data_IF_449306704308
#
_entry.id   IF_449306704308
#
_cell.length_a   1.000
_cell.length_b   1.000
_cell.length_c   1.000
_cell.angle_alpha   90.00
_cell.angle_beta   90.00
_cell.angle_gamma   90.00
#
_symmetry.space_group_name_H-M   'P 1'
#
loop_
_entity.id
_entity.type
_entity.pdbx_description
1 polymer ?
#
# COMPACT_ATOMS: atom_id res chain seq x y z
N UNK A 1 -21.56 3.96 -3.76
CA UNK A 1 -20.12 4.97 -4.18
C UNK A 1 -19.66 5.73 -3.10
N UNK A 2 -18.25 5.53 -3.03
CA UNK A 2 -17.59 5.97 -1.79
C UNK A 2 -16.55 7.42 -2.54
N UNK A 3 -16.68 8.42 -1.28
CA UNK A 3 -15.70 9.49 -1.85
C UNK A 3 -14.52 9.73 -1.23
N UNK A 4 -13.54 9.85 -0.67
CA UNK A 4 -12.06 10.54 -0.30
C UNK A 4 -11.93 11.57 0.85
N UNK A 5 -12.98 12.23 0.57
CA UNK A 5 -13.52 13.91 1.56
C UNK A 5 -12.58 14.65 -0.06
N UNK A 6 -11.33 15.44 1.28
CA UNK A 6 -10.72 16.86 0.90
C UNK A 6 -9.66 15.90 0.29
N UNK A 7 -9.02 14.86 0.65
CA UNK A 7 -8.11 14.19 -0.12
C UNK A 7 -8.52 13.06 -0.90
N UNK A 8 -8.09 13.68 -2.53
CA UNK A 8 -8.41 12.94 -3.48
C UNK A 8 -7.18 12.32 -4.34
N UNK A 9 -6.22 12.61 -3.62
CA UNK A 9 -4.99 12.09 -3.88
C UNK A 9 -3.35 11.98 -2.68
N UNK A 10 -2.23 11.54 -3.19
CA UNK A 10 -1.49 11.01 -2.05
C UNK A 10 -1.55 13.05 -1.72
N UNK A 11 -0.59 12.46 -0.14
CA UNK A 11 -0.36 13.34 0.50
C UNK A 11 1.07 13.62 0.97
N UNK A 12 2.41 13.26 0.05
CA UNK A 12 3.79 13.14 0.29
C UNK A 12 4.46 13.99 1.23
N UNK A 13 3.94 15.23 1.35
CA UNK A 13 4.57 16.17 2.33
C UNK A 13 3.79 15.68 3.91
N UNK A 14 2.90 15.10 4.30
CA UNK A 14 2.86 14.27 5.17
C UNK A 14 2.86 13.06 5.68
N UNK A 15 3.82 12.78 4.62
CA UNK A 15 4.55 11.04 4.75
C UNK A 15 5.55 11.22 5.60
N UNK A 16 5.87 10.53 7.02
CA UNK A 16 7.30 10.35 7.83
C UNK A 16 7.50 9.14 8.14
N UNK A 17 8.68 9.01 7.94
CA UNK A 17 9.74 7.51 8.61
C UNK A 17 9.89 7.97 9.84
N UNK A 18 9.33 7.20 10.88
CA UNK A 18 10.10 6.86 12.73
C UNK A 18 11.61 7.22 12.70
N UNK A 19 12.60 7.90 12.88
CA UNK A 19 13.74 8.21 13.07
C UNK A 19 14.41 7.67 14.12
N UNK A 20 15.00 6.14 13.99
CA UNK A 20 15.49 5.29 14.38
C UNK A 20 16.61 4.69 14.49
N UNK A 21 17.81 4.77 15.32
CA UNK A 21 19.20 4.26 15.08
C UNK A 21 19.20 2.88 14.32
N UNK A 22 18.41 1.90 14.30
CA UNK A 22 18.78 0.75 13.66
C UNK A 22 18.82 0.77 12.29
N UNK A 23 18.02 1.51 11.94
CA UNK A 23 17.83 1.67 10.17
C UNK A 23 18.20 3.27 10.00
N UNK A 24 18.30 4.04 11.00
CA UNK A 24 18.49 5.27 10.79
C UNK A 24 20.01 5.51 9.33
N UNK A 25 20.98 5.68 9.40
CA UNK A 25 21.72 4.85 8.14
C UNK A 25 21.39 4.76 6.57
N UNK A 26 20.60 3.79 6.92
CA UNK A 26 20.30 2.84 5.69
C UNK A 26 19.14 3.92 4.67
N UNK A 27 18.38 4.84 5.31
CA UNK A 27 17.27 5.82 4.88
C UNK A 27 17.78 6.46 4.11
N UNK A 28 17.49 7.21 2.90
CA UNK A 28 17.81 8.26 1.93
C UNK A 28 16.53 9.47 2.69
N UNK A 29 17.43 10.38 3.69
CA UNK A 29 16.33 11.15 4.08
C UNK A 29 16.38 12.46 3.67
N UNK A 30 15.07 13.09 3.59
CA UNK A 30 14.97 14.10 2.62
C UNK A 30 13.48 14.67 2.50
N UNK A 31 12.95 15.18 1.99
CA UNK A 31 11.85 16.18 1.34
C UNK A 31 10.56 15.10 1.24
N UNK A 32 11.27 13.51 0.44
CA UNK A 32 10.19 12.15 0.46
C UNK A 32 10.43 11.68 1.58
N UNK A 33 11.84 11.21 2.25
CA UNK A 33 11.49 10.35 3.58
C UNK A 33 12.19 11.51 4.42
N UNK A 34 10.88 12.01 5.26
CA UNK A 34 10.72 13.15 6.43
C UNK A 34 10.73 12.20 7.39
N UNK A 35 12.10 12.56 8.69
CA UNK A 35 12.33 12.26 9.77
C UNK A 35 11.07 12.25 11.10
N UNK A 36 10.34 11.38 11.62
CA UNK A 36 9.59 11.70 12.96
C UNK A 36 9.98 11.02 14.00
N UNK A 37 10.31 12.40 15.50
CA UNK A 37 10.68 11.30 16.50
C UNK A 37 10.13 10.20 16.92
N UNK A 38 10.91 9.07 17.42
CA UNK A 38 10.02 7.66 17.87
C UNK A 38 8.65 8.09 18.99
N UNK A 39 9.27 9.23 19.93
CA UNK A 39 8.30 9.41 21.07
C UNK A 39 7.64 10.31 20.39
N UNK A 40 7.21 11.11 19.98
CA UNK A 40 6.41 11.62 19.08
C UNK A 40 5.48 10.88 18.42
N UNK A 41 5.98 9.63 17.10
CA UNK A 41 5.16 8.88 16.70
C UNK A 41 4.09 7.75 17.74
N UNK A 42 4.95 7.50 19.15
CA UNK A 42 4.51 6.75 20.22
C UNK A 42 3.57 7.29 20.09
N UNK A 43 3.46 8.69 20.88
CA UNK A 43 2.21 9.60 21.51
C UNK A 43 1.10 9.45 19.92
N UNK A 44 1.33 9.95 18.98
CA UNK A 44 0.28 9.54 18.13
C UNK A 44 0.17 8.41 18.11
N UNK A 45 0.59 7.47 18.08
CA UNK A 45 0.05 6.23 17.70
C UNK A 45 -1.00 5.59 18.86
N UNK A 46 -0.59 6.07 19.72
CA UNK A 46 -1.47 5.90 21.09
C UNK A 46 -2.78 7.04 21.02
N UNK A 47 -2.76 7.78 20.89
CA UNK A 47 -3.95 9.07 20.79
C UNK A 47 -4.74 8.22 19.49
N UNK A 48 -4.52 7.58 18.37
CA UNK A 48 -5.02 7.01 17.44
C UNK A 48 -5.89 5.60 18.32
N UNK A 49 -4.85 4.80 18.36
CA UNK A 49 -5.47 3.62 19.15
C UNK A 49 -6.66 3.84 20.24
N UNK A 50 -6.73 5.09 20.96
CA UNK A 50 -8.13 5.55 22.20
C UNK A 50 -8.84 5.89 21.54
N UNK A 51 -8.43 6.26 20.21
CA UNK A 51 -9.59 6.62 19.05
C UNK A 51 -10.42 5.64 18.53
N UNK A 52 -9.32 4.59 17.99
CA UNK A 52 -10.17 3.65 17.55
C UNK A 52 -11.11 2.65 18.38
N UNK A 53 -10.90 2.37 19.99
CA UNK A 53 -11.15 2.00 20.38
C UNK A 53 -12.78 2.57 21.24
N UNK A 54 -12.76 3.81 20.73
CA UNK A 54 -14.37 4.33 20.82
C UNK A 54 -15.38 3.88 19.72
N UNK A 55 -14.75 3.20 18.63
CA UNK A 55 -15.84 2.92 17.44
C UNK A 55 -16.42 1.69 17.83
N UNK A 56 -17.87 1.77 17.50
CA UNK A 56 -18.82 1.00 17.80
C UNK A 56 -18.03 -0.55 16.86
N UNK A 57 -17.42 -0.45 15.59
CA UNK A 57 -17.25 -1.41 14.81
C UNK A 57 -15.75 -1.03 13.97
N UNK A 58 -14.55 -2.30 14.07
CA UNK A 58 -13.64 -2.00 13.18
C UNK A 58 -13.77 -3.15 11.95
N UNK A 59 -13.03 -3.13 11.39
CA UNK A 59 -12.87 -3.74 10.15
C UNK A 59 -11.38 -4.38 10.40
N UNK A 60 -11.14 -5.53 9.97
CA UNK A 60 -9.79 -6.25 9.70
C UNK A 60 -8.99 -6.75 8.40
N UNK A 61 -8.65 -6.56 7.86
CA UNK A 61 -8.17 -7.49 6.80
C UNK A 61 -6.54 -8.35 7.10
N UNK A 62 -6.70 -9.27 6.71
CA UNK A 62 -5.32 -10.20 7.22
C UNK A 62 -4.99 -10.81 5.80
N UNK A 63 -3.57 -10.54 5.51
CA UNK A 63 -3.56 -11.26 4.19
C UNK A 63 -1.82 -11.49 3.49
N UNK A 64 -1.33 -10.92 2.72
CA UNK A 64 0.27 -10.59 2.22
C UNK A 64 -0.18 -9.50 1.52
N UNK A 65 1.72 -9.20 1.29
CA UNK A 65 2.08 -8.46 0.07
C UNK A 65 2.87 -9.13 -0.41
N UNK A 66 3.48 -9.17 -1.82
CA UNK A 66 4.23 -10.46 -2.25
C UNK A 66 4.03 -11.21 -2.71
N UNK A 67 4.06 -12.08 -3.82
CA UNK A 67 3.61 -12.95 -4.00
C UNK A 67 4.64 -14.26 -3.98
N UNK A 68 5.83 -13.90 -3.66
CA UNK A 68 7.24 -14.73 -3.84
C UNK A 68 7.30 -14.99 -1.40
N UNK A 69 6.84 -16.88 -1.91
CA UNK A 69 6.40 -17.05 -0.46
C UNK A 69 7.59 -16.23 0.57
N UNK A 70 8.87 -16.70 0.12
CA UNK A 70 10.24 -16.79 0.92
C UNK A 70 10.43 -15.36 1.62
N UNK A 71 9.61 -13.95 0.48
CA UNK A 71 9.96 -12.98 0.80
C UNK A 71 8.35 -11.92 1.10
N UNK A 72 7.27 -12.57 1.46
CA UNK A 72 6.16 -12.03 1.32
C UNK A 72 6.30 -11.42 2.78
N UNK A 73 5.28 -9.65 2.47
CA UNK A 73 5.14 -9.65 4.06
C UNK A 73 3.85 -10.42 4.43
N UNK A 74 3.43 -10.58 5.77
CA UNK A 74 2.38 -10.89 6.46
C UNK A 74 1.54 -9.87 7.08
N UNK A 75 0.42 -9.15 6.46
CA UNK A 75 0.12 -7.82 6.65
C UNK A 75 -1.46 -7.70 7.20
N UNK A 76 -1.83 -7.56 8.31
CA UNK A 76 -2.98 -7.09 8.73
C UNK A 76 -2.77 -5.36 8.80
N UNK A 77 -4.50 -5.46 8.12
CA UNK A 77 -4.81 -3.95 8.13
C UNK A 77 -6.28 -3.59 9.19
N UNK A 78 -6.19 -2.54 9.90
CA UNK A 78 -7.12 -2.36 11.13
C UNK A 78 -7.71 -1.08 10.67
N UNK A 79 -9.06 -0.95 10.34
CA UNK A 79 -9.59 0.62 9.46
C UNK A 79 -11.01 0.71 10.25
N UNK A 80 -11.50 1.99 10.01
CA UNK A 80 -12.99 2.40 10.79
C UNK A 80 -13.80 2.09 9.77
N UNK A 81 -13.57 1.93 8.92
CA UNK A 81 -14.04 2.63 6.98
C UNK A 81 -14.35 1.02 6.48
N UNK A 82 -15.65 0.35 6.30
CA UNK A 82 -16.03 -0.91 5.52
C UNK A 82 -15.36 -0.65 3.89
N UNK A 83 -15.12 0.75 3.02
CA UNK A 83 -14.76 0.32 2.10
C UNK A 83 -12.79 0.45 1.66
N UNK A 84 -12.58 1.16 2.93
CA UNK A 84 -11.39 0.79 3.33
C UNK A 84 -10.80 -0.93 3.28
N UNK A 85 -11.44 -1.21 4.08
CA UNK A 85 -11.32 -2.86 4.36
C UNK A 85 -11.33 -3.91 2.98
N UNK A 86 -12.66 -3.14 2.11
CA UNK A 86 -12.72 -3.42 0.88
C UNK A 86 -11.28 -3.19 -0.60
N UNK A 87 -11.08 -2.56 -0.05
CA UNK A 87 -9.40 -1.36 -0.50
C UNK A 87 -8.68 -2.77 -0.42
N UNK A 88 -8.30 -2.82 0.86
CA UNK A 88 -6.96 -3.62 1.42
C UNK A 88 -7.46 -5.06 0.27
N UNK A 89 -8.64 -5.70 1.09
CA UNK A 89 -9.10 -6.81 -0.06
C UNK A 89 -8.91 -7.00 -1.18
N UNK A 90 -8.87 -5.95 -2.34
CA UNK A 90 -8.90 -5.61 -3.28
C UNK A 90 -7.33 -5.87 -3.80
N UNK A 91 -6.60 -4.97 -2.88
CA UNK A 91 -5.45 -4.32 -3.56
C UNK A 91 -4.10 -5.91 -2.88
N UNK A 92 -4.36 -6.33 -1.58
CA UNK A 92 -3.22 -6.94 -1.08
C UNK A 92 -3.48 -8.24 -1.33
N UNK A 93 -2.60 -9.61 -1.65
CA UNK A 93 -3.13 -10.90 -1.53
C UNK A 93 -3.67 -11.11 -0.47
N UNK A 94 -4.70 -12.17 -1.17
CA UNK A 94 -6.14 -12.85 -0.11
C UNK A 94 -5.23 -14.38 0.19
N UNK A 95 -5.59 -14.67 1.78
CA UNK A 95 -5.14 -15.40 2.04
C UNK A 95 -6.27 -16.91 1.04
N UNK A 96 -6.18 -17.95 1.13
CA UNK A 96 -6.70 -19.13 0.45
C UNK A 96 -8.00 -19.26 0.79
N UNK A 97 -7.97 -19.46 2.70
CA UNK A 97 -9.36 -19.70 3.49
C UNK A 97 -9.32 -18.37 4.52
N UNK A 98 -10.68 -18.21 5.42
CA UNK A 98 -11.13 -17.66 6.68
C UNK A 98 -10.03 -18.53 7.53
N UNK A 99 -9.80 -19.68 7.63
CA UNK A 99 -8.91 -20.66 8.40
C UNK A 99 -7.44 -19.49 8.62
N UNK A 100 -6.57 -19.76 6.84
CA UNK A 100 -5.42 -19.39 7.24
C UNK A 100 -5.41 -17.47 7.44
N UNK A 101 -6.11 -17.05 6.73
CA UNK A 101 -6.11 -15.19 7.62
C UNK A 101 -6.31 -15.53 9.12
N UNK A 102 -7.14 -16.30 9.53
CA UNK A 102 -6.91 -16.07 11.54
C UNK A 102 -5.71 -16.20 11.83
N UNK A 103 -4.98 -16.98 11.15
CA UNK A 103 -3.52 -17.70 11.41
C UNK A 103 -2.25 -16.90 11.32
N UNK A 104 -2.57 -15.79 10.33
CA UNK A 104 -1.79 -15.29 9.86
C UNK A 104 -0.93 -14.08 10.89
N UNK A 105 0.36 -14.56 11.44
CA UNK A 105 0.86 -13.71 12.50
C UNK A 105 1.54 -12.55 11.65
N UNK A 106 0.96 -11.34 11.60
CA UNK A 106 1.41 -10.23 11.15
C UNK A 106 3.23 -9.50 11.54
N UNK A 107 3.84 -9.33 10.30
CA UNK A 107 5.29 -8.55 10.11
C UNK A 107 5.01 -7.30 10.05
N UNK A 108 3.72 -6.90 9.39
CA UNK A 108 3.43 -5.74 9.34
C UNK A 108 2.11 -4.98 9.70
N UNK A 109 1.76 -4.04 10.36
CA UNK A 109 0.22 -3.63 10.41
C UNK A 109 -0.03 -2.59 9.82
N UNK A 110 -0.73 -2.21 9.17
CA UNK A 110 -1.42 -0.63 8.44
C UNK A 110 -2.11 -0.68 9.65
N UNK A 111 -2.53 0.41 10.54
CA UNK A 111 -3.78 1.45 11.21
C UNK A 111 -3.80 2.59 10.90
N UNK A 112 -5.70 2.31 10.17
CA UNK A 112 -6.01 3.38 9.44
C UNK A 112 -7.06 4.11 9.87
N UNK A 113 -6.96 5.54 10.42
CA UNK A 113 -7.92 6.42 10.96
C UNK A 113 -8.15 7.85 10.22
N UNK A 114 -8.95 7.24 9.07
CA UNK A 114 -8.69 8.46 7.81
C UNK A 114 -9.49 10.01 8.65
N UNK A 115 -10.41 9.62 9.38
CA UNK A 115 -11.25 10.58 10.64
C UNK A 115 -10.80 11.08 12.01
N UNK A 116 -9.76 10.88 12.40
CA UNK A 116 -8.44 10.95 13.04
C UNK A 116 -7.56 12.11 12.67
N UNK A 117 -7.68 13.52 13.13
CA UNK A 117 -6.83 14.16 12.77
C UNK A 117 -5.92 14.72 13.70
N UNK A 118 -4.64 15.11 13.13
CA UNK A 118 -3.62 14.98 13.93
C UNK A 118 -3.49 16.98 14.41
N UNK A 119 -3.22 17.30 16.02
CA UNK A 119 -2.43 18.82 15.74
C UNK A 119 -0.95 18.82 15.72
N UNK A 120 -1.47 19.64 14.66
CA UNK A 120 0.25 19.86 14.81
C UNK A 120 1.26 20.41 15.01
N UNK A 121 0.60 20.87 16.03
CA UNK A 121 1.84 21.71 17.15
C UNK A 121 2.03 20.59 18.61
N UNK A 122 1.18 19.87 18.79
CA UNK A 122 1.54 18.87 19.93
C UNK A 122 1.73 17.22 19.04
N UNK A 123 0.95 17.09 17.75
CA UNK A 123 1.50 15.90 17.19
C UNK A 123 2.90 15.77 16.64
N UNK A 124 3.44 17.17 16.25
CA UNK A 124 4.85 17.19 15.85
C UNK A 124 4.63 16.73 14.30
N UNK A 125 3.37 16.92 13.62
CA UNK A 125 3.04 16.64 11.86
C UNK A 125 3.41 18.19 11.36
N UNK A 126 2.99 18.12 10.23
CA UNK A 126 3.13 18.96 9.47
C UNK A 126 1.22 19.44 9.15
N UNK A 127 0.81 18.83 9.05
CA UNK A 127 -0.69 19.49 8.97
C UNK A 127 -1.68 17.81 9.83
N UNK A 128 -2.82 18.29 9.54
CA UNK A 128 -3.84 17.30 10.33
C UNK A 128 -3.58 16.10 9.99
N UNK A 129 -3.07 15.36 8.49
CA UNK A 129 -2.62 14.55 7.79
C UNK A 129 -1.51 13.94 7.97
N UNK A 130 -1.20 12.72 8.28
CA UNK A 130 -0.15 11.90 8.73
C UNK A 130 0.04 10.40 8.18
N UNK A 131 1.12 9.83 7.55
CA UNK A 131 1.17 8.86 7.04
C UNK A 131 2.35 8.41 7.76
N UNK A 132 2.60 7.75 8.45
CA UNK A 132 3.95 7.56 9.29
C UNK A 132 4.31 5.73 8.92
N UNK A 133 5.49 5.75 8.52
CA UNK A 133 6.23 4.36 8.41
C UNK A 133 7.46 4.23 9.78
N UNK A 134 6.59 2.96 10.50
CA UNK A 134 7.54 2.81 11.73
C UNK A 134 7.87 1.30 11.21
N UNK A 135 9.46 1.05 11.06
CA UNK A 135 10.36 -0.49 10.56
C UNK A 135 10.48 -0.66 12.00
N UNK A 136 10.64 -0.46 13.07
CA UNK A 136 10.95 -0.82 14.45
C UNK A 136 9.53 -1.46 14.79
N UNK A 137 8.49 -0.57 14.64
CA UNK A 137 7.39 -1.13 15.58
C UNK A 137 6.45 -1.84 14.44
N UNK A 138 7.01 -1.99 13.41
CA UNK A 138 6.30 -2.89 12.43
C UNK A 138 4.96 -2.18 11.75
N UNK A 139 5.01 -1.23 11.90
CA UNK A 139 3.49 -0.26 11.68
C UNK A 139 3.55 0.91 10.53
N UNK A 140 2.31 0.81 9.92
CA UNK A 140 2.12 2.49 9.12
C UNK A 140 0.94 2.88 9.66
N UNK A 141 0.93 3.91 10.26
CA UNK A 141 -0.03 4.65 11.00
C UNK A 141 -1.04 5.95 9.93
N UNK A 142 -2.13 5.77 9.63
CA UNK A 142 -2.80 6.62 8.50
C UNK A 142 -3.55 7.25 9.52
N UNK A 143 -3.85 8.88 9.37
CA UNK A 143 -4.62 9.69 9.56
C UNK A 143 -4.45 11.09 8.93
N UNK A 144 -5.90 11.62 8.93
CA UNK A 144 -6.39 12.62 8.69
C UNK A 144 -6.62 12.80 6.59
N UNK A 145 -6.52 11.34 6.41
CA UNK A 145 -7.28 11.19 5.19
C UNK A 145 -7.54 10.18 4.52
N UNK A 146 -9.17 10.27 3.44
CA UNK A 146 -9.38 9.23 3.53
C UNK A 146 -9.41 8.59 2.04
N UNK A 147 -8.15 9.02 1.46
CA UNK A 147 -7.18 8.43 0.40
C UNK A 147 -6.36 7.07 0.68
N UNK A 148 -7.59 5.96 0.41
CA UNK A 148 -6.98 4.46 0.40
C UNK A 148 -5.96 4.16 -0.04
N UNK A 149 -5.08 5.47 -1.19
CA UNK A 149 -4.11 5.15 -1.93
C UNK A 149 -2.76 4.82 -1.12
N UNK A 150 -2.67 5.69 -0.13
CA UNK A 150 -1.86 5.48 0.89
C UNK A 150 -1.49 4.13 1.78
N UNK A 151 -2.48 3.36 1.95
CA UNK A 151 -2.34 1.91 2.24
C UNK A 151 -1.48 1.22 1.56
N UNK A 152 -1.88 1.37 0.50
CA UNK A 152 -1.19 0.60 -1.26
C UNK A 152 0.22 1.39 -1.24
N UNK A 153 0.29 2.51 -1.14
CA UNK A 153 1.85 3.10 -1.16
C UNK A 153 2.72 3.16 -0.13
N UNK A 154 1.96 2.96 1.28
CA UNK A 154 2.59 2.93 2.48
C UNK A 154 3.74 1.29 2.33
N UNK A 155 2.68 0.67 1.80
CA UNK A 155 3.17 -1.34 2.07
C UNK A 155 4.33 -1.09 0.79
N UNK A 156 4.02 -0.85 -0.50
CA UNK A 156 5.35 -0.10 -1.34
C UNK A 156 6.35 0.00 -0.92
N UNK A 157 6.31 1.12 -0.27
CA UNK A 157 7.52 2.09 0.82
C UNK A 157 8.15 0.71 1.15
N UNK A 158 7.44 0.31 2.10
CA UNK A 158 7.95 -0.76 3.13
C UNK A 158 9.14 -2.11 2.07
N UNK A 159 7.94 -2.68 0.86
CA UNK A 159 8.69 -3.98 0.30
C UNK A 159 10.07 -2.83 -0.62
N UNK A 160 9.96 -1.22 -0.97
CA UNK A 160 11.00 -0.69 -1.01
C UNK A 160 12.66 -0.73 -0.49
N UNK A 161 12.31 -1.11 0.86
CA UNK A 161 13.43 -0.89 1.80
C UNK A 161 13.31 -2.05 2.29
N UNK A 162 12.85 -3.03 2.19
CA UNK A 162 13.13 -4.60 3.04
C UNK A 162 13.39 -5.07 2.11
N UNK A 163 13.43 -5.09 0.59
CA UNK A 163 13.35 -6.32 -0.41
C UNK A 163 14.73 -6.26 -0.70
N UNK A 164 15.15 -4.93 -1.39
CA UNK A 164 16.76 -4.74 -1.51
C UNK A 164 17.91 -5.45 -0.18
N UNK A 165 17.02 -5.15 0.74
CA UNK A 165 18.53 -5.86 2.20
C UNK A 165 18.62 -7.32 1.50
N UNK A 166 17.78 -7.98 0.91
CA UNK A 166 17.79 -9.44 0.86
C UNK A 166 17.96 -9.78 -0.31
N UNK A 167 18.72 -8.61 -1.48
CA UNK A 167 18.99 -8.56 -2.79
C UNK A 167 18.64 -8.21 -3.61
N UNK A 168 16.83 -8.11 -3.31
CA UNK A 168 16.10 -7.90 -4.64
C UNK A 168 15.63 -6.69 -5.07
N UNK A 169 15.18 -6.62 -6.06
CA UNK A 169 15.08 -5.56 -6.69
C UNK A 169 13.57 -4.94 -6.90
N UNK A 170 13.48 -4.10 -5.56
CA UNK A 170 12.05 -3.83 -6.05
C UNK A 170 11.51 -2.58 -6.93
N UNK A 171 10.45 -2.42 -7.98
CA UNK A 171 9.93 -1.89 -8.75
C UNK A 171 8.90 -1.43 -8.92
N UNK A 172 8.92 -0.43 -9.28
CA UNK A 172 7.81 1.07 -9.57
C UNK A 172 7.47 0.18 -11.40
N UNK A 173 6.77 -0.53 -11.39
CA UNK A 173 6.30 -1.28 -12.77
C UNK A 173 5.27 -2.01 -13.40
N UNK A 174 4.71 -1.63 -14.27
CA UNK A 174 4.07 -3.10 -14.66
C UNK A 174 4.12 -4.02 -15.05
N UNK A 175 3.28 -5.63 -15.17
CA UNK A 175 4.76 -6.55 -15.86
C UNK A 175 3.36 -7.31 -16.59
N UNK A 176 4.03 -8.49 -17.65
CA UNK A 176 3.05 -9.13 -18.24
C UNK A 176 4.26 -10.39 -18.86
N UNK A 177 3.78 -11.32 -19.55
CA UNK A 177 4.28 -12.57 -19.68
C UNK A 177 3.61 -12.75 -21.09
N UNK A 178 4.48 -13.25 -21.99
CA UNK A 178 3.78 -13.30 -23.37
C UNK A 178 3.54 -15.14 -23.42
N UNK A 179 3.46 -16.21 -24.05
CA UNK A 179 2.85 -17.52 -24.85
C UNK A 179 4.14 -18.12 -24.50
N UNK A 180 5.65 -17.56 -24.55
CA UNK A 180 7.04 -18.56 -25.03
C UNK A 180 7.82 -18.06 -23.23
N UNK A 181 7.06 -17.84 -22.19
CA UNK A 181 7.76 -17.02 -20.80
C UNK A 181 8.08 -16.14 -21.01
N UNK A 182 8.33 -15.09 -21.94
CA UNK A 182 8.95 -13.92 -22.46
C UNK A 182 8.05 -12.72 -21.16
N UNK A 183 9.03 -12.41 -20.54
CA UNK A 183 8.34 -11.32 -19.55
C UNK A 183 8.61 -9.40 -19.97
N UNK A 184 7.75 -8.86 -19.94
CA UNK A 184 8.13 -7.30 -20.23
C UNK A 184 7.74 -6.62 -19.09
N UNK A 185 8.62 -5.93 -18.81
CA UNK A 185 8.15 -4.95 -17.49
C UNK A 185 8.22 -3.49 -18.14
N UNK A 186 7.29 -2.47 -18.20
CA UNK A 186 6.96 -1.11 -18.01
C UNK A 186 6.94 -0.18 -17.29
N UNK A 187 8.34 0.42 -17.07
CA UNK A 187 8.37 1.90 -16.13
C UNK A 187 7.59 3.19 -16.38
N UNK A 188 7.43 3.74 -15.42
CA UNK A 188 6.48 4.88 -15.59
C UNK A 188 6.29 5.61 -14.55
N UNK A 189 5.62 6.77 -14.55
CA UNK A 189 4.55 7.44 -13.78
C UNK A 189 3.54 6.77 -13.80
N UNK A 190 2.33 7.54 -12.80
CA UNK A 190 1.06 7.18 -12.81
C UNK A 190 0.75 7.58 -14.02
N UNK A 191 -0.42 7.02 -14.41
CA UNK A 191 -1.20 7.95 -16.04
C UNK A 191 0.05 8.17 -17.06
N UNK A 192 1.41 7.28 -17.21
CA UNK A 192 2.16 7.51 -18.01
C UNK A 192 2.09 5.68 -19.23
N UNK A 193 1.15 5.12 -19.11
CA UNK A 193 0.47 4.26 -19.86
C UNK A 193 1.01 3.02 -19.38
N UNK A 194 1.23 2.69 -18.11
CA UNK A 194 1.94 1.13 -17.37
C UNK A 194 0.66 0.47 -17.53
N UNK A 195 -0.78 0.64 -16.96
CA UNK A 195 -1.74 -0.30 -17.00
C UNK A 195 -2.38 -0.80 -18.19
N UNK A 196 -2.24 0.26 -19.47
CA UNK A 196 -2.77 0.30 -20.67
C UNK A 196 -2.19 -0.51 -21.24
N UNK A 197 -0.43 -0.30 -21.38
CA UNK A 197 0.22 -1.22 -22.04
C UNK A 197 0.62 -2.44 -21.30
N UNK A 198 0.41 -2.73 -20.10
CA UNK A 198 0.71 -4.43 -20.02
C UNK A 198 -0.76 -5.07 -19.69
N UNK A 199 -1.91 -4.19 -19.85
CA UNK A 199 -3.43 -5.30 -20.25
C UNK A 199 -3.05 -5.22 -21.86
N UNK A 200 -2.13 -6.29 -22.89
CA UNK A 200 -2.35 -6.46 -24.39
C UNK A 200 -2.50 -7.89 -24.11
N UNK A 201 -3.91 -8.08 -24.98
CA UNK A 201 -4.66 -9.18 -25.32
C UNK A 201 -4.20 -10.28 -25.62
N UNK A 202 -2.97 -10.06 -26.00
CA UNK A 202 -2.01 -11.66 -26.24
C UNK A 202 -1.17 -12.01 -25.14
N UNK A 203 -1.31 -10.91 -24.15
CA UNK A 203 -0.36 -11.35 -22.95
C UNK A 203 -0.80 -11.44 -21.97
N UNK A 204 -0.41 -12.61 -20.57
CA UNK A 204 -0.96 -12.28 -19.34
C UNK A 204 -0.40 -11.34 -18.39
N UNK A 205 -1.13 -10.74 -18.07
CA UNK A 205 -0.87 -9.51 -16.91
C UNK A 205 -0.57 -10.53 -15.43
N UNK A 206 1.01 -10.02 -15.52
CA UNK A 206 1.64 -10.63 -14.00
C UNK A 206 0.99 -9.32 -13.14
N UNK A 207 0.71 -7.86 -12.65
CA UNK A 207 0.33 -6.91 -12.16
C UNK A 207 0.74 -5.38 -13.05
N UNK A 208 0.14 -4.00 -12.31
CA UNK A 208 -0.15 -2.65 -13.12
C UNK A 208 1.16 -1.92 -12.38
N UNK A 209 1.57 -2.22 -11.09
CA UNK A 209 2.36 -1.03 -10.49
C UNK A 209 3.43 -1.82 -9.86
N UNK A 210 3.58 -2.53 -9.31
CA UNK A 210 4.84 -2.80 -8.01
C UNK A 210 4.95 -4.20 -8.27
N UNK A 211 6.36 -4.79 -8.41
CA UNK A 211 7.18 -5.93 -8.79
C UNK A 211 8.23 -5.96 -7.97
N UNK A 212 8.35 -7.20 -7.48
CA UNK A 212 10.34 -7.36 -7.01
C UNK A 212 10.56 -8.38 -8.27
N UNK A 213 11.73 -8.19 -8.59
CA UNK A 213 13.05 -9.18 -9.10
C UNK A 213 13.77 -9.63 -8.18
N UNK A 214 13.85 -11.27 -7.89
CA UNK A 214 14.59 -11.76 -7.78
C UNK A 214 15.72 -13.03 -8.27
N UNK A 215 15.78 -14.32 -7.86
CA UNK A 215 16.76 -14.83 -8.55
C UNK A 215 15.41 -15.94 -9.28
N UNK A 216 14.38 -16.12 -8.96
CA UNK A 216 13.53 -17.00 -9.33
C UNK A 216 12.82 -15.95 -10.27
N UNK A 217 12.57 -14.52 -10.46
CA UNK A 217 11.97 -14.21 -11.69
C UNK A 217 11.49 -12.75 -11.02
N UNK A 218 10.16 -12.42 -12.15
CA UNK A 218 9.19 -11.02 -11.38
C UNK A 218 8.14 -11.80 -10.63
N UNK A 219 8.18 -10.87 -9.41
CA UNK A 219 6.61 -11.55 -9.03
C UNK A 219 5.71 -10.22 -8.24
N UNK A 220 4.74 -10.12 -8.43
CA UNK A 220 3.75 -9.15 -8.30
C UNK A 220 3.98 -9.15 -6.60
N UNK A 221 3.76 -7.79 -6.17
CA UNK A 221 3.66 -7.38 -4.71
C UNK A 221 2.14 -7.63 -4.52
N UNK A 222 1.17 -6.80 -5.17
CA UNK A 222 -0.35 -6.70 -5.57
C UNK A 222 -1.16 -7.74 -5.81
N UNK A 223 -2.29 -8.01 -4.77
CA UNK A 223 -3.48 -8.83 -5.35
C UNK A 223 -4.59 -8.46 -6.45
N UNK A 224 -4.27 -7.44 -6.15
CA UNK A 224 -4.98 -6.26 -7.44
C UNK A 224 -4.72 -5.17 -8.15
N UNK A 225 -5.29 -4.77 -8.82
CA UNK A 225 -4.69 -3.23 -9.69
C UNK A 225 -5.79 -2.11 -9.22
N UNK A 226 -4.96 -0.68 -9.34
CA UNK A 226 -5.86 0.57 -8.59
C UNK A 226 -5.20 1.15 -9.54
N UNK A 227 -6.51 1.03 -11.31
CA UNK A 227 -6.05 1.56 -12.17
C UNK A 227 -6.99 3.51 -12.34
N UNK A 228 -6.76 4.05 -13.71
CA UNK A 228 -6.96 5.54 -13.20
C UNK A 228 -8.41 5.01 -14.37
N UNK A 229 -9.55 6.01 -13.62
CA UNK A 229 -11.06 6.08 -14.50
C UNK A 229 -11.17 7.25 -15.32
N UNK A 230 -10.07 7.99 -15.36
CA UNK A 230 -10.65 9.17 -15.83
C UNK A 230 -10.25 8.98 -17.36
N UNK A 231 -11.57 9.52 -17.65
CA UNK A 231 -11.61 8.23 -19.83
C UNK A 231 -11.89 7.36 -20.15
N UNK A 232 -11.90 6.85 -19.04
CA UNK A 232 -11.95 5.20 -19.19
C UNK A 232 -13.28 4.68 -20.42
N UNK A 233 -12.95 4.30 -21.28
CA UNK A 233 -14.02 3.57 -22.31
C UNK A 233 -13.90 2.31 -22.72
N UNK A 234 -15.21 1.49 -22.67
CA UNK A 234 -15.02 -0.10 -23.36
C UNK A 234 -14.46 -0.12 -24.14
N UNK A 235 -14.45 0.77 -25.17
CA UNK A 235 -13.73 0.19 -26.72
C UNK A 235 -12.53 0.75 -26.19
N UNK A 236 -11.28 1.50 -25.50
CA UNK A 236 -10.45 1.65 -25.62
C UNK A 236 -9.89 0.87 -24.48
N UNK A 237 -10.29 0.49 -23.58
CA UNK A 237 -9.75 -0.48 -22.28
C UNK A 237 -10.99 -1.50 -22.13
N UNK A 238 -11.21 -2.30 -22.80
CA UNK A 238 -12.11 -3.23 -22.83
C UNK A 238 -11.95 -3.81 -21.40
N UNK A 239 -10.78 -4.84 -21.16
CA UNK A 239 -10.31 -5.56 -19.63
C UNK A 239 -10.30 -4.58 -18.53
N UNK A 240 -10.10 -3.22 -18.47
CA UNK A 240 -10.07 -2.58 -17.47
C UNK A 240 -11.57 -2.22 -16.99
N UNK A 241 -12.57 -2.06 -18.38
CA UNK A 241 -13.98 -1.68 -18.01
C UNK A 241 -14.53 -2.94 -17.45
N UNK A 242 -14.38 -4.07 -17.99
CA UNK A 242 -15.01 -4.87 -17.97
C UNK A 242 -14.52 -5.54 -16.55
N UNK A 243 -13.16 -5.06 -15.74
CA UNK A 243 -13.09 -5.61 -14.86
C UNK A 243 -14.24 -4.62 -13.15
N UNK A 244 -14.52 -3.07 -13.84
CA UNK A 244 -15.29 -2.84 -12.74
C UNK A 244 -17.09 -3.48 -13.02
N UNK A 245 -17.05 -4.17 -11.67
CA UNK A 245 -18.66 -5.04 -11.05
C UNK A 245 -18.52 -5.17 -10.07
N UNK A 246 -19.59 -6.02 -9.13
CA UNK A 246 -19.67 -6.18 -7.66
C UNK A 246 -18.19 -7.03 -7.42
N UNK A 247 -17.81 -6.20 -6.35
CA UNK A 247 -16.64 -6.79 -6.05
C UNK A 247 -15.34 -5.33 -6.12
N UNK A 248 -15.70 -4.71 -7.02
CA UNK A 248 -14.92 -3.74 -7.57
C UNK A 248 -14.59 -2.28 -6.26
#
# INVERSE_FOLDING_TARGET
NALTGQYTGRSPKDKFIVNEPSYRDTIDWGSINQPIEEDTFLRLYDKVLDYLDQKDELYVFNGYAGSDEDTQLRLTVVNEIAWHNLFAKNMFIRPSSKEEAQKIKPNFTIVSAPHFKANPEVDGTKSETFVIVSFKHRVILIGGTEYAGEMKKGIFSVMNYLLPQQDIMSMHCSANVGEKGDVALFFGLSGTGKTTLSAAPDRKLIGDDEHGWNQNGIFNIEGGCYAKAINLSKTKEPEIFNAIRYGT
#
